data_IF_228201207097
#
_entry.id   IF_228201207097
#
_cell.length_a   1.000
_cell.length_b   1.000
_cell.length_c   1.000
_cell.angle_alpha   90.00
_cell.angle_beta   90.00
_cell.angle_gamma   90.00
#
_symmetry.space_group_name_H-M   'P 1'
#
loop_
_entity.id
_entity.type
_entity.pdbx_description
1 polymer ?
#
# COMPACT_ATOMS: atom_id res chain seq x y z
N UNK A 1 -15.53 -12.56 -16.83
CA UNK A 1 -15.44 -12.21 -15.57
C UNK A 1 -14.15 -11.67 -15.83
N UNK A 2 -13.90 -10.50 -15.78
CA UNK A 2 -13.33 -9.73 -16.18
C UNK A 2 -11.64 -9.33 -15.78
N UNK A 3 -10.88 -9.57 -17.02
CA UNK A 3 -9.18 -9.86 -16.74
C UNK A 3 -8.54 -7.94 -15.85
N UNK A 4 -9.17 -8.59 -14.37
CA UNK A 4 -8.25 -7.25 -13.53
C UNK A 4 -6.76 -7.51 -13.45
N UNK A 5 -5.98 -7.60 -14.66
CA UNK A 5 -4.99 -7.56 -14.68
C UNK A 5 -4.18 -7.75 -13.92
N UNK A 6 -3.65 -8.83 -13.03
CA UNK A 6 -2.08 -8.62 -12.11
C UNK A 6 -1.10 -7.66 -12.37
N UNK A 7 -1.24 -6.60 -10.80
CA UNK A 7 -0.26 -5.26 -11.51
C UNK A 7 1.34 -5.88 -12.14
N UNK A 8 1.71 -5.39 -13.20
CA UNK A 8 2.81 -5.96 -13.00
C UNK A 8 3.98 -4.57 -12.63
N UNK A 9 4.82 -5.46 -11.27
CA UNK A 9 5.67 -4.39 -10.77
C UNK A 9 6.84 -4.37 -11.61
N UNK A 10 7.46 -3.56 -11.73
CA UNK A 10 8.67 -2.85 -11.92
C UNK A 10 10.36 -2.94 -11.02
N UNK A 11 11.33 -3.46 -11.49
CA UNK A 11 12.55 -4.07 -10.36
C UNK A 11 11.93 -3.08 -9.14
N UNK A 12 11.60 -1.56 -9.76
CA UNK A 12 11.90 -0.40 -8.35
C UNK A 12 10.41 -0.30 -7.65
N UNK A 13 9.30 -0.86 -7.98
CA UNK A 13 8.04 -1.43 -7.46
C UNK A 13 8.32 -2.55 -6.65
N UNK A 14 8.91 -3.45 -6.94
CA UNK A 14 9.21 -4.68 -6.28
C UNK A 14 10.37 -4.29 -4.91
N UNK A 15 11.17 -3.26 -5.21
CA UNK A 15 12.38 -2.82 -4.03
C UNK A 15 11.07 -2.31 -2.85
N UNK A 16 10.17 -1.27 -3.55
CA UNK A 16 9.69 -0.73 -2.93
C UNK A 16 8.42 -1.34 -2.14
N UNK A 17 8.22 -2.36 -2.35
CA UNK A 17 7.14 -3.09 -1.60
C UNK A 17 7.84 -4.25 -1.13
N UNK A 18 9.12 -4.51 -1.29
CA UNK A 18 9.85 -5.81 0.05
C UNK A 18 8.77 -6.83 -0.17
N UNK A 19 8.61 -7.43 1.10
CA UNK A 19 7.74 -8.46 1.61
C UNK A 19 6.01 -8.45 1.77
N UNK A 20 6.12 -7.37 1.19
CA UNK A 20 4.58 -6.75 0.26
C UNK A 20 4.13 -7.33 -0.83
N UNK A 21 4.85 -7.92 -1.92
CA UNK A 21 4.04 -8.32 -3.09
C UNK A 21 3.33 -9.12 -3.03
N UNK A 22 3.26 -9.81 -2.43
CA UNK A 22 1.58 -11.07 -2.16
C UNK A 22 0.47 -10.16 -2.30
N UNK A 23 0.60 -8.69 -1.77
CA UNK A 23 -0.65 -7.43 -1.49
C UNK A 23 -0.62 -7.08 -2.82
N UNK A 24 0.02 -6.79 -3.37
CA UNK A 24 0.14 -5.78 -4.96
C UNK A 24 -1.27 -5.91 -5.47
N UNK A 25 -1.90 -6.66 -5.67
CA UNK A 25 -3.07 -6.26 -6.57
C UNK A 25 -4.19 -5.91 -5.41
N UNK A 26 -4.01 -5.92 -4.51
CA UNK A 26 -5.13 -5.54 -3.18
C UNK A 26 -5.02 -3.64 -3.26
N UNK A 27 -6.36 -3.06 -3.09
CA UNK A 27 -6.17 -1.50 -2.50
C UNK A 27 -5.53 -1.01 -1.64
N UNK A 28 -5.04 -0.35 -1.83
CA UNK A 28 -3.91 0.37 -0.55
C UNK A 28 -4.72 0.98 1.01
N UNK A 29 -6.34 1.24 0.54
CA UNK A 29 -7.27 1.34 1.37
C UNK A 29 -7.40 0.31 2.82
N UNK A 30 -7.64 -0.83 1.79
CA UNK A 30 -7.49 -1.99 2.47
C UNK A 30 -6.91 -2.95 3.02
N UNK A 31 -6.06 -2.88 2.00
CA UNK A 31 -4.36 -3.12 2.11
C UNK A 31 -3.75 -2.64 3.19
N UNK A 32 -3.90 -1.09 3.54
CA UNK A 32 -3.98 -0.68 5.46
C UNK A 32 -4.96 -1.17 6.54
N UNK A 33 -6.16 -1.05 6.19
CA UNK A 33 -6.67 -1.77 7.23
C UNK A 33 -6.96 -3.24 8.26
N UNK A 34 -6.06 -3.98 6.84
CA UNK A 34 -6.45 -5.65 6.82
C UNK A 34 -4.75 -6.09 7.95
N UNK A 35 -3.53 -4.64 7.70
CA UNK A 35 -2.47 -4.31 8.39
C UNK A 35 -2.91 -3.99 9.90
N UNK A 36 -3.78 -3.62 10.64
CA UNK A 36 -4.20 -3.23 11.28
C UNK A 36 -4.18 -1.33 11.27
N UNK A 37 -4.14 -0.71 10.46
CA UNK A 37 -4.38 0.75 9.86
C UNK A 37 -6.02 0.94 10.40
N UNK A 38 -5.99 1.99 10.67
CA UNK A 38 -7.38 2.83 11.12
C UNK A 38 -7.77 4.03 9.77
N UNK A 39 -8.92 4.05 10.17
CA UNK A 39 -9.02 5.19 9.17
C UNK A 39 -8.64 6.77 9.07
N UNK A 40 -7.81 6.91 9.87
CA UNK A 40 -7.31 8.12 10.07
C UNK A 40 -5.62 8.34 9.53
N UNK A 41 -5.29 6.88 9.13
CA UNK A 41 -4.25 6.63 8.29
C UNK A 41 -4.43 6.55 6.70
N UNK A 42 -5.71 6.19 6.55
CA UNK A 42 -6.09 6.05 4.91
C UNK A 42 -6.77 7.51 4.30
N UNK A 43 -6.72 8.57 5.61
CA UNK A 43 -7.40 9.62 5.28
C UNK A 43 -6.02 10.55 5.01
N UNK A 44 -4.96 9.72 5.48
CA UNK A 44 -3.68 10.91 4.75
C UNK A 44 -2.90 10.64 3.69
N UNK A 45 -3.74 9.87 2.54
CA UNK A 45 -3.46 9.53 1.57
C UNK A 45 -4.03 10.90 0.92
N UNK A 46 -3.38 10.75 -0.68
CA UNK A 46 -4.35 11.44 -1.66
C UNK A 46 -5.64 10.93 -1.90
N UNK A 47 -6.55 11.73 -2.34
CA UNK A 47 -7.98 10.97 -2.39
C UNK A 47 -7.92 10.08 -3.23
N UNK A 48 -7.50 10.64 -4.55
CA UNK A 48 -7.32 9.42 -5.27
C UNK A 48 -7.05 8.32 -5.65
N UNK A 49 -5.68 7.94 -4.61
CA UNK A 49 -4.97 7.32 -3.92
C UNK A 49 -5.75 6.15 -3.20
N UNK A 50 -6.91 6.68 -2.68
CA UNK A 50 -7.36 5.64 -1.70
C UNK A 50 -7.89 4.30 -2.13
N UNK A 51 -8.19 4.16 -3.93
CA UNK A 51 -8.71 3.38 -4.82
C UNK A 51 -7.80 3.06 -5.85
N UNK A 52 -6.22 3.31 -5.50
CA UNK A 52 -5.37 2.69 -5.92
C UNK A 52 -4.33 1.62 -5.60
N UNK A 53 -4.36 0.47 -6.61
CA UNK A 53 -3.30 -0.76 -6.23
C UNK A 53 -1.79 -0.30 -5.50
N UNK A 54 -1.56 -1.34 -4.45
CA UNK A 54 -0.54 -1.40 -3.76
C UNK A 54 1.02 -1.26 -4.13
N UNK A 55 0.48 -2.11 -5.95
CA UNK A 55 1.59 -2.36 -6.79
C UNK A 55 1.98 -1.47 -7.46
N UNK A 56 0.51 -0.71 -8.08
CA UNK A 56 0.96 0.39 -8.95
C UNK A 56 1.27 1.84 -7.90
N UNK A 57 1.15 1.82 -6.84
CA UNK A 57 1.47 2.92 -5.91
C UNK A 57 3.17 2.77 -5.82
N UNK A 58 3.56 1.42 -5.61
CA UNK A 58 4.72 1.06 -5.24
C UNK A 58 5.62 1.52 -7.14
N UNK A 59 5.18 1.13 -7.61
CA UNK A 59 5.78 1.52 -8.95
C UNK A 59 5.89 3.59 -9.48
N UNK A 60 4.98 3.73 -8.81
CA UNK A 60 4.91 5.42 -9.07
C UNK A 60 5.96 6.11 -7.75
N UNK A 61 5.73 5.36 -6.96
CA UNK A 61 6.76 5.82 -5.82
C UNK A 61 8.23 5.23 -6.31
N UNK A 62 8.85 4.47 -7.39
CA UNK A 62 9.85 4.12 -7.48
C UNK A 62 10.18 5.19 -9.15
N UNK A 63 9.20 5.40 -9.48
CA UNK A 63 9.40 6.66 -10.17
C UNK A 63 9.50 8.46 -9.80
N UNK A 64 9.58 7.99 -8.33
CA UNK A 64 10.22 9.48 -7.90
C UNK A 64 8.66 10.13 -7.32
N UNK A 65 7.35 9.42 -7.04
CA UNK A 65 6.39 10.03 -6.97
C UNK A 65 6.30 9.90 -5.35
N UNK A 66 6.16 11.38 -4.72
CA UNK A 66 6.35 11.35 -2.91
C UNK A 66 5.24 11.48 -2.06
N UNK A 67 3.73 11.18 -3.00
CA UNK A 67 2.51 11.01 -2.47
C UNK A 67 2.82 9.39 -2.61
N UNK A 68 3.10 9.25 -3.44
CA UNK A 68 3.22 7.11 -3.73
C UNK A 68 4.20 6.60 -2.53
N UNK A 69 5.11 7.26 -2.19
CA UNK A 69 6.49 7.00 -1.10
C UNK A 69 5.36 6.86 0.18
N UNK A 70 4.77 8.01 0.35
CA UNK A 70 4.22 7.83 1.11
C UNK A 70 2.92 7.33 1.87
N UNK A 71 1.99 6.98 0.95
CA UNK A 71 1.25 5.59 1.14
C UNK A 71 1.53 4.33 1.17
N UNK A 72 2.77 4.25 0.52
CA UNK A 72 3.62 2.52 1.16
C UNK A 72 4.39 2.61 2.41
N UNK A 73 4.52 3.92 2.81
CA UNK A 73 5.19 4.50 3.85
C UNK A 73 4.02 3.85 4.89
N UNK A 74 2.82 4.32 5.09
CA UNK A 74 1.53 4.85 5.68
C UNK A 74 1.41 2.85 5.67
N UNK A 75 1.24 1.98 4.70
CA UNK A 75 0.85 0.61 4.38
C UNK A 75 2.18 0.21 5.37
N UNK A 76 3.31 -0.20 5.70
CA UNK A 76 4.51 -0.12 6.08
C UNK A 76 4.26 -0.40 7.56
N UNK A 77 3.93 0.97 7.59
CA UNK A 77 3.63 0.92 9.49
C UNK A 77 2.45 0.66 9.94
N UNK A 78 1.24 0.12 9.37
CA UNK A 78 0.13 0.22 9.91
C UNK A 78 0.45 -1.60 10.81
N UNK A 79 1.14 -1.72 10.07
CA UNK A 79 1.64 -3.84 10.67
C UNK A 79 1.98 -3.13 12.04
N UNK A 80 3.08 -2.40 12.04
CA UNK A 80 3.99 -2.14 13.28
C UNK A 80 2.95 -1.63 14.21
N UNK A 81 2.41 -0.85 14.27
CA UNK A 81 0.83 -0.83 15.15
C UNK A 81 0.39 -1.68 15.64
N UNK A 82 -0.17 -2.54 14.64
CA UNK A 82 -1.10 -3.89 15.05
C UNK A 82 0.14 -4.66 16.46
N UNK A 83 1.41 -5.12 15.66
CA UNK A 83 2.02 -5.38 16.31
C UNK A 83 2.79 -5.12 18.14
N UNK A 84 2.11 -3.70 18.08
CA UNK A 84 2.83 -2.81 19.27
C UNK A 84 1.48 -2.30 19.73
N UNK A 85 -0.19 -2.53 19.76
CA UNK A 85 -1.00 -2.50 20.26
C UNK A 85 -1.96 -3.43 20.15
N UNK A 86 -2.07 -4.33 19.31
CA UNK A 86 -3.33 -5.04 18.69
C UNK A 86 -2.91 -6.29 20.02
N UNK A 87 -2.62 -6.55 21.14
CA UNK A 87 -2.60 -7.57 21.92
C UNK A 87 -4.01 -7.15 23.50
N UNK A 88 -5.03 -6.97 22.50
CA UNK A 88 -6.41 -6.78 23.57
C UNK A 88 -7.18 -7.63 23.19
#
# INVERSE_FOLDING_TARGET
>A
MDEQGAVQLTPGGLKKLGNLVNIKDDLIADAIRERGGGQGQVSQLRSDYQNIRVGELANLAAKGDKDAETAIKILKQARKKRDKYGNQ
#
